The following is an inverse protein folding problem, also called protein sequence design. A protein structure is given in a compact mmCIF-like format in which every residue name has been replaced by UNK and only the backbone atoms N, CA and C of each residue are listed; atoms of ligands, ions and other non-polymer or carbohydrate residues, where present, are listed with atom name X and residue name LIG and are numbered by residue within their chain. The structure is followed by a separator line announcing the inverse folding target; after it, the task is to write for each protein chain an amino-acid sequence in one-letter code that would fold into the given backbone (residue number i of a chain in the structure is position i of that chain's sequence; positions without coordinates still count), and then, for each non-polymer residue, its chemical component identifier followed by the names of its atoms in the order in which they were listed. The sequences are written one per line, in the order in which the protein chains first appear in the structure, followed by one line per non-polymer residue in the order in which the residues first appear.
data_IF_063046968395
#
_entry.id   IF_063046968395
#
_cell.length_a   1.000
_cell.length_b   1.000
_cell.length_c   1.000
_cell.angle_alpha   90.00
_cell.angle_beta   90.00
_cell.angle_gamma   90.00
#
_symmetry.space_group_name_H-M   'P 1'
#
loop_
_entity.id
_entity.type
_entity.pdbx_description
1 polymer ?
#
# COMPACT_ATOMS: atom_id res chain seq x y z
N UNK A 1 9.05 -15.84 16.06
CA UNK A 1 7.69 -14.50 15.78
C UNK A 1 6.78 -14.48 14.46
N UNK A 2 5.78 -13.62 14.44
CA UNK A 2 5.71 -13.36 13.31
C UNK A 2 5.05 -12.15 13.12
N UNK A 3 5.05 -11.55 12.17
CA UNK A 3 4.59 -10.10 11.65
C UNK A 3 3.16 -10.72 12.01
N UNK A 4 2.66 -9.42 12.92
CA UNK A 4 1.10 -9.59 13.25
C UNK A 4 0.63 -8.22 12.13
N UNK A 5 0.65 -6.97 12.61
CA UNK A 5 -0.17 -6.18 11.72
C UNK A 5 1.35 -4.99 11.69
N UNK A 6 1.10 -3.95 10.75
CA UNK A 6 1.86 -2.80 10.94
C UNK A 6 0.65 -1.40 11.03
N UNK A 7 0.92 -0.45 11.13
CA UNK A 7 0.40 0.77 11.35
C UNK A 7 1.33 2.04 10.75
N UNK A 8 0.72 2.72 10.14
CA UNK A 8 1.27 4.31 9.77
C UNK A 8 0.44 5.12 10.43
N UNK A 9 0.92 5.94 11.23
CA UNK A 9 0.72 7.28 11.94
C UNK A 9 1.62 8.38 11.39
N UNK A 10 0.59 9.40 10.55
CA UNK A 10 0.99 10.33 9.95
C UNK A 10 0.50 11.45 11.07
N UNK A 11 0.05 11.88 11.98
CA UNK A 11 -0.74 12.39 13.10
C UNK A 11 0.41 13.58 13.43
N UNK A 12 1.67 13.40 14.05
CA UNK A 12 2.81 14.07 14.59
C UNK A 12 3.89 14.54 13.34
N UNK A 13 3.81 13.75 12.73
CA UNK A 13 5.09 14.10 11.87
C UNK A 13 5.17 14.33 10.43
N UNK A 14 3.34 13.77 9.99
CA UNK A 14 2.35 14.07 8.65
C UNK A 14 1.61 15.18 9.19
N UNK A 15 0.65 15.03 7.92
CA UNK A 15 -0.37 15.87 7.35
C UNK A 15 -1.18 15.64 7.59
N UNK A 16 -1.67 14.29 8.73
CA UNK A 16 -3.03 13.50 9.19
C UNK A 16 -4.23 13.76 8.56
N UNK A 17 -3.83 13.22 7.21
CA UNK A 17 -4.94 12.79 6.58
C UNK A 17 -5.11 11.31 5.94
N UNK A 18 -4.46 10.72 6.96
CA UNK A 18 -4.41 9.03 7.14
C UNK A 18 -4.43 8.32 5.52
N UNK A 19 -2.60 9.25 5.06
CA UNK A 19 -2.43 8.56 3.70
C UNK A 19 -0.60 8.52 3.80
N UNK A 20 0.08 7.96 3.78
CA UNK A 20 1.75 8.11 3.28
C UNK A 20 2.04 8.82 1.89
N UNK A 21 1.86 10.08 2.16
CA UNK A 21 1.95 10.74 1.04
C UNK A 21 3.70 11.15 0.19
N UNK A 22 3.81 10.96 -1.10
CA UNK A 22 5.00 11.31 -1.26
C UNK A 22 5.84 12.74 -0.72
N UNK A 23 6.65 12.97 -0.34
CA UNK A 23 7.28 14.17 0.05
C UNK A 23 7.13 14.02 1.66
N UNK A 24 6.51 12.98 2.62
CA UNK A 24 6.08 12.85 3.80
C UNK A 24 6.99 12.22 4.69
N UNK A 25 6.90 12.27 6.13
CA UNK A 25 8.13 11.91 7.14
C UNK A 25 6.81 11.32 7.77
N UNK A 26 6.70 9.62 8.36
CA UNK A 26 5.39 8.94 9.25
C UNK A 26 6.03 8.16 9.82
N UNK A 27 5.17 7.68 10.91
CA UNK A 27 5.90 6.78 11.90
C UNK A 27 5.21 5.31 11.59
N UNK A 28 6.43 4.41 11.75
CA UNK A 28 5.87 3.17 11.51
C UNK A 28 5.79 2.43 12.69
N UNK A 29 4.37 1.76 12.68
CA UNK A 29 4.29 0.91 13.82
C UNK A 29 4.29 -0.83 13.24
N UNK A 30 5.13 -1.27 13.96
CA UNK A 30 5.09 -2.60 13.76
C UNK A 30 4.33 -3.25 15.09
N UNK A 31 3.75 -4.66 14.98
CA UNK A 31 2.91 -5.28 15.94
C UNK A 31 3.56 -6.44 15.56
N UNK A 32 4.35 -7.51 16.41
CA UNK A 32 5.22 -9.01 16.40
C UNK A 32 4.35 -9.52 17.47
N UNK A 33 3.93 -10.88 16.91
CA UNK A 33 3.57 -12.13 18.06
C UNK A 33 4.61 -13.40 18.15
N UNK A 34 4.51 -13.37 19.38
CA UNK A 34 5.51 -14.05 19.88
C UNK A 34 4.87 -15.72 19.70
N UNK A 35 5.15 -16.51 18.76
CA UNK A 35 4.60 -17.79 18.85
C UNK A 35 5.17 -19.15 19.46
N UNK A 36 6.82 -18.21 20.03
CA UNK A 36 7.92 -19.49 21.37
C UNK A 36 6.74 -19.85 22.28
N UNK A 37 7.68 -20.89 23.15
CA UNK A 37 7.02 -20.80 24.25
C UNK A 37 7.71 -20.17 25.53
N UNK A 38 8.44 -19.30 25.36
CA UNK A 38 9.40 -18.98 26.74
C UNK A 38 9.48 -17.13 25.92
N UNK A 39 9.54 -16.18 26.70
CA UNK A 39 9.60 -14.89 26.93
C UNK A 39 10.68 -14.59 25.70
N UNK A 40 10.68 -13.62 24.65
CA UNK A 40 11.47 -13.18 24.10
C UNK A 40 12.15 -12.05 24.51
N UNK A 41 12.84 -11.85 25.67
CA UNK A 41 13.76 -10.48 26.03
C UNK A 41 14.56 -9.66 25.24
N UNK A 42 14.11 -8.33 25.67
CA UNK A 42 14.83 -7.37 24.76
C UNK A 42 14.99 -7.89 22.70
N UNK A 43 13.89 -7.58 22.32
CA UNK A 43 13.80 -7.42 21.26
C UNK A 43 13.62 -6.35 20.64
N UNK A 44 14.99 -6.19 19.68
CA UNK A 44 14.85 -5.15 18.81
C UNK A 44 14.40 -5.51 17.66
N UNK A 45 14.11 -4.12 16.37
CA UNK A 45 14.33 -4.38 15.24
C UNK A 45 14.81 -3.81 14.37
N UNK A 46 15.14 -4.17 13.28
CA UNK A 46 16.10 -3.30 12.39
C UNK A 46 15.51 -3.12 10.85
N UNK A 47 15.21 -2.10 10.86
CA UNK A 47 14.41 -1.67 9.12
C UNK A 47 15.28 -1.77 8.35
N UNK A 48 15.23 -2.30 7.28
CA UNK A 48 16.16 -1.89 6.04
C UNK A 48 15.25 -1.57 4.59
N UNK A 49 15.44 -0.76 3.48
CA UNK A 49 14.94 0.00 2.57
C UNK A 49 15.40 -0.65 1.98
N UNK A 50 14.79 -1.36 0.63
CA UNK A 50 14.98 -1.70 -0.52
C UNK A 50 14.36 -1.12 -2.32
N UNK A 51 13.40 0.26 -1.62
CA UNK A 51 12.75 0.75 -2.89
C UNK A 51 13.61 2.32 -2.24
N UNK A 52 14.04 2.77 -4.25
CA UNK A 52 14.45 3.77 -4.16
C UNK A 52 13.71 5.16 -3.80
N UNK A 53 12.44 5.32 -3.46
CA UNK A 53 11.99 6.10 -3.19
C UNK A 53 11.23 6.55 -1.72
N UNK A 54 11.80 5.86 -0.97
CA UNK A 54 11.75 5.70 0.46
C UNK A 54 13.08 5.79 1.29
N UNK A 55 12.75 6.73 2.49
CA UNK A 55 14.53 6.57 3.36
C UNK A 55 13.64 6.27 4.67
N UNK A 56 14.79 5.66 5.46
CA UNK A 56 14.22 5.04 6.69
C UNK A 56 15.52 5.93 7.34
N UNK A 57 15.04 7.14 8.45
CA UNK A 57 15.47 7.89 9.14
C UNK A 57 15.75 7.22 10.42
N UNK A 58 15.17 6.73 10.92
CA UNK A 58 15.36 5.29 11.90
C UNK A 58 15.23 4.25 11.82
N UNK A 59 16.32 3.29 11.89
CA UNK A 59 16.92 2.07 11.02
C UNK A 59 16.54 1.15 12.33
N UNK A 60 16.47 1.71 13.81
CA UNK A 60 16.45 0.46 14.57
C UNK A 60 15.19 1.00 15.73
N UNK A 61 14.42 0.25 16.18
CA UNK A 61 13.48 0.39 16.96
C UNK A 61 13.37 -0.77 18.05
N UNK A 62 12.90 -0.36 19.35
CA UNK A 62 12.86 -1.14 20.74
C UNK A 62 11.36 -1.73 21.04
N UNK A 63 11.24 -2.81 20.78
CA UNK A 63 10.22 -3.53 21.38
C UNK A 63 10.18 -3.91 22.40
N UNK A 64 11.25 -4.10 23.30
CA UNK A 64 11.28 -4.75 24.81
C UNK A 64 11.07 -6.18 24.64
N UNK A 65 10.55 -6.75 25.77
CA UNK A 65 10.11 -7.76 25.99
C UNK A 65 8.84 -8.40 25.92
N UNK A 66 8.89 -9.42 25.24
CA UNK A 66 7.51 -9.51 24.68
C UNK A 66 7.32 -11.62 25.17
N UNK A 67 6.47 -11.50 25.94
CA UNK A 67 5.69 -12.58 26.82
C UNK A 67 5.72 -13.83 25.25
N UNK A 68 5.94 -14.85 26.29
CA UNK A 68 5.75 -15.88 25.20
C UNK A 68 3.51 -15.89 25.36
N UNK A 69 3.28 -16.27 23.92
CA UNK A 69 1.95 -16.15 23.27
C UNK A 69 1.12 -15.01 23.09
N UNK A 70 2.07 -14.05 23.50
CA UNK A 70 1.57 -12.34 22.91
C UNK A 70 1.87 -11.45 21.95
N UNK A 71 1.38 -10.34 21.73
CA UNK A 71 1.32 -9.79 21.04
C UNK A 71 2.18 -8.02 21.73
N UNK A 72 3.42 -7.64 20.78
CA UNK A 72 3.62 -6.52 21.48
C UNK A 72 4.47 -5.24 20.27
N UNK A 73 3.92 -4.06 20.27
CA UNK A 73 4.05 -3.31 19.04
C UNK A 73 5.34 -2.22 19.70
N UNK A 74 5.70 -1.19 18.99
CA UNK A 74 7.15 -0.85 18.71
C UNK A 74 6.71 0.94 19.10
N UNK A 75 5.43 0.83 19.60
CA UNK A 75 4.70 2.32 19.60
C UNK A 75 5.36 3.31 20.52
N UNK A 76 6.13 2.87 21.62
CA UNK A 76 6.83 3.82 22.34
C UNK A 76 8.33 4.25 21.92
N UNK A 77 8.69 3.78 20.52
CA UNK A 77 10.37 3.68 19.69
C UNK A 77 9.75 3.66 18.52
N UNK A 78 9.08 4.21 17.89
CA UNK A 78 8.36 3.91 16.41
C UNK A 78 9.85 4.20 15.22
N UNK A 79 9.30 3.48 14.50
CA UNK A 79 10.60 3.53 13.11
C UNK A 79 9.69 4.83 12.50
N UNK A 80 10.93 5.66 11.48
CA UNK A 80 10.53 6.58 10.97
C UNK A 80 11.13 6.48 9.45
N UNK A 81 10.17 6.94 8.86
CA UNK A 81 10.19 6.60 7.46
C UNK A 81 9.65 7.88 6.52
N UNK A 82 10.22 8.17 5.48
CA UNK A 82 10.15 9.15 4.63
C UNK A 82 9.89 8.70 3.63
N UNK A 83 9.24 9.28 2.52
CA UNK A 83 8.77 9.58 1.19
C UNK A 83 9.76 10.10 0.16
N UNK A 84 10.07 10.16 -0.86
CA UNK A 84 10.28 10.87 -1.97
C UNK A 84 9.67 11.78 -2.43
N UNK A 85 9.70 13.11 -2.73
CA UNK A 85 8.70 14.21 -3.66
C UNK A 85 8.15 13.81 -4.82
N UNK A 86 9.38 12.77 -5.52
CA UNK A 86 9.39 11.91 -7.02
C UNK A 86 8.88 10.48 -6.67
N UNK A 87 8.25 10.23 -5.80
CA UNK A 87 7.16 8.96 -5.38
C UNK A 87 6.52 9.02 -6.07
N UNK A 88 6.29 8.20 -6.79
CA UNK A 88 4.87 8.10 -7.97
C UNK A 88 3.79 7.84 -6.74
N UNK A 89 2.91 9.08 -7.12
CA UNK A 89 1.70 8.47 -6.21
C UNK A 89 0.49 6.95 -6.19
N UNK A 90 0.66 5.97 -5.05
CA UNK A 90 -0.03 5.15 -5.41
C UNK A 90 0.83 3.79 -5.61
N UNK A 91 2.61 4.18 -5.14
CA UNK A 91 3.58 3.44 -5.12
C UNK A 91 3.63 2.18 -4.24
N UNK A 92 3.74 1.36 -4.28
CA UNK A 92 4.42 0.19 -2.88
C UNK A 92 5.46 -0.18 -2.99
N UNK A 93 6.14 0.43 -1.84
CA UNK A 93 7.39 0.61 -1.35
C UNK A 93 8.05 -0.73 0.01
N UNK A 94 8.56 -1.91 -0.81
CA UNK A 94 8.81 -2.78 0.23
C UNK A 94 10.03 -2.40 0.90
N UNK A 95 9.52 -2.74 2.50
CA UNK A 95 10.71 -2.51 3.38
C UNK A 95 10.83 -4.19 4.00
N UNK A 96 12.26 -4.27 4.40
CA UNK A 96 12.86 -5.71 5.14
C UNK A 96 12.88 -5.25 6.66
N UNK A 97 12.73 -5.88 7.73
CA UNK A 97 12.04 -6.03 8.82
C UNK A 97 13.05 -6.85 9.58
N UNK A 98 14.38 -6.78 9.81
CA UNK A 98 15.19 -7.75 10.59
C UNK A 98 14.86 -7.57 12.57
N UNK A 99 14.24 -8.76 12.76
CA UNK A 99 14.15 -9.01 14.18
C UNK A 99 15.28 -9.67 15.26
N UNK A 100 15.93 -9.49 15.96
CA UNK A 100 16.39 -10.04 16.88
C UNK A 100 16.01 -9.97 18.57
N UNK A 101 16.44 -11.25 19.14
CA UNK A 101 16.77 -10.63 20.75
C UNK A 101 17.70 -11.09 21.38
N UNK A 102 17.96 -11.39 22.67
CA UNK A 102 19.00 -11.42 23.50
C UNK A 102 19.40 -12.90 23.54
N UNK A 103 18.45 -14.14 22.92
CA UNK A 103 18.78 -15.34 22.74
C UNK A 103 19.21 -15.64 21.43
N UNK A 104 19.63 -14.57 20.92
CA UNK A 104 20.16 -14.61 19.68
C UNK A 104 19.47 -15.50 18.52
N UNK A 105 18.01 -15.48 18.76
CA UNK A 105 16.85 -15.93 17.39
C UNK A 105 17.07 -13.83 16.59
N UNK A 106 17.26 -14.55 15.29
CA UNK A 106 16.79 -13.74 14.15
C UNK A 106 15.61 -14.36 13.30
N UNK A 107 15.16 -12.98 12.56
CA UNK A 107 14.24 -13.38 11.48
C UNK A 107 14.08 -12.19 10.85
N UNK A 108 13.75 -12.62 9.77
CA UNK A 108 13.22 -11.72 8.36
C UNK A 108 11.73 -11.41 8.54
N UNK A 109 10.92 -9.90 7.74
CA UNK A 109 10.04 -10.08 7.80
C UNK A 109 9.44 -8.92 6.30
N UNK A 110 8.85 -8.62 5.58
CA UNK A 110 8.47 -8.09 4.18
C UNK A 110 7.42 -6.85 5.16
N UNK A 111 7.56 -5.66 4.75
CA UNK A 111 6.24 -4.50 4.40
C UNK A 111 6.13 -4.31 3.35
N UNK A 112 5.13 -3.99 2.96
CA UNK A 112 4.47 -3.88 1.91
C UNK A 112 3.89 -2.35 1.91
N UNK A 113 4.64 -1.12 1.84
CA UNK A 113 3.51 -0.08 2.27
C UNK A 113 3.21 0.94 1.23
N UNK A 114 1.82 1.15 1.23
CA UNK A 114 1.53 1.99 0.38
C UNK A 114 1.81 3.95 0.49
N UNK A 115 2.46 3.95 -1.05
CA UNK A 115 2.39 6.13 -0.65
C UNK A 115 1.45 6.63 -1.69
N UNK A 116 1.13 7.64 -1.31
CA UNK A 116 0.03 8.21 -1.62
C UNK A 116 -1.37 7.25 -2.29
N UNK A 117 -2.53 8.63 -2.40
CA UNK A 117 -3.86 7.72 -3.41
C UNK A 117 -3.50 7.56 -4.49
N UNK A 118 -4.18 6.17 -5.55
CA UNK A 118 -4.11 6.14 -6.67
C UNK A 118 -3.32 5.00 -6.89
N UNK A 119 -2.45 4.94 -8.05
CA UNK A 119 -1.82 3.53 -8.24
C UNK A 119 -1.77 3.42 -10.06
N UNK A 120 -0.78 2.16 -10.41
CA UNK A 120 -0.69 2.10 -12.01
C UNK A 120 -1.81 2.27 -13.05
N UNK A 121 -3.09 1.35 -12.09
CA UNK A 121 -4.22 1.60 -13.19
C UNK A 121 -5.49 1.42 -12.04
N UNK A 122 -6.56 2.61 -12.41
CA UNK A 122 -7.71 2.50 -11.86
C UNK A 122 -8.62 1.41 -12.88
N UNK A 123 -9.70 0.22 -12.52
CA UNK A 123 -10.56 -0.26 -13.81
C UNK A 123 -11.74 0.37 -13.12
N UNK A 124 -12.62 1.27 -13.69
CA UNK A 124 -14.04 1.25 -14.03
C UNK A 124 -14.45 0.72 -14.57
N UNK A 125 -15.54 -0.58 -14.19
CA UNK A 125 -16.21 -1.43 -14.47
C UNK A 125 -17.80 -1.09 -14.33
N UNK A 126 -18.37 -0.40 -14.88
CA UNK A 126 -20.07 0.16 -14.66
C UNK A 126 -20.57 -0.87 -15.11
N UNK A 127 -20.18 -2.26 -16.31
CA UNK A 127 -21.14 -3.06 -16.99
C UNK A 127 -21.67 -3.85 -15.98
N UNK A 128 -23.47 -4.68 -16.56
CA UNK A 128 -23.85 -5.50 -15.07
C UNK A 128 -23.00 -6.70 -15.12
N UNK A 129 -21.82 -7.10 -16.13
CA UNK A 129 -21.57 -8.53 -16.47
C UNK A 129 -20.44 -8.76 -15.56
N UNK A 130 -20.13 -7.65 -15.40
CA UNK A 130 -18.04 -7.46 -14.85
C UNK A 130 -17.43 -8.12 -15.31
N UNK A 131 -17.20 -8.94 -16.19
CA UNK A 131 -16.54 -9.51 -16.86
C UNK A 131 -14.99 -9.31 -17.23
N UNK A 132 -14.63 -8.13 -17.73
CA UNK A 132 -14.00 -7.52 -18.37
C UNK A 132 -12.46 -6.74 -17.57
N UNK A 133 -13.46 -6.02 -16.52
CA UNK A 133 -12.59 -5.39 -15.65
C UNK A 133 -11.94 -6.51 -14.40
N UNK A 134 -12.27 -7.53 -13.96
CA UNK A 134 -11.50 -8.80 -13.39
C UNK A 134 -10.45 -9.22 -14.05
N UNK A 135 -10.90 -9.88 -15.42
CA UNK A 135 -10.01 -10.27 -16.48
C UNK A 135 -8.56 -9.23 -16.50
N UNK A 136 -9.27 -7.98 -16.93
CA UNK A 136 -7.88 -7.25 -16.70
C UNK A 136 -7.01 -7.11 -15.53
N UNK A 137 -7.47 -6.76 -14.43
CA UNK A 137 -7.47 -7.02 -13.32
C UNK A 137 -6.10 -7.61 -12.92
N UNK A 138 -6.32 -9.07 -13.12
CA UNK A 138 -5.96 -10.32 -13.22
C UNK A 138 -4.63 -10.47 -13.90
N UNK A 139 -5.12 -9.70 -15.18
CA UNK A 139 -3.39 -9.64 -16.16
C UNK A 139 -2.61 -8.71 -15.62
N UNK A 140 -2.89 -7.73 -15.25
CA UNK A 140 -2.05 -6.51 -14.94
C UNK A 140 -1.50 -7.13 -13.52
N UNK A 141 -2.53 -7.74 -12.57
CA UNK A 141 -1.38 -8.48 -11.68
C UNK A 141 -0.48 -9.92 -11.75
N UNK A 142 -0.93 -10.15 -12.65
CA UNK A 142 0.15 -10.93 -13.18
C UNK A 142 1.29 -10.78 -13.23
N UNK A 143 1.48 -9.66 -14.08
CA UNK A 143 3.07 -9.37 -14.50
C UNK A 143 3.53 -7.97 -13.47
N UNK A 144 2.86 -7.71 -12.29
CA UNK A 144 3.20 -7.09 -11.28
C UNK A 144 3.09 -5.33 -11.09
N UNK A 145 2.12 -5.04 -12.14
CA UNK A 145 1.22 -3.92 -11.72
C UNK A 145 0.16 -4.29 -10.49
N UNK A 146 0.05 -3.18 -10.16
CA UNK A 146 -0.96 -2.68 -8.64
C UNK A 146 -1.91 -1.09 -9.05
N UNK A 147 -2.93 -1.83 -8.66
CA UNK A 147 -4.28 -0.67 -9.11
C UNK A 147 -5.65 -1.56 -8.69
N UNK A 148 -6.18 -0.50 -8.35
CA UNK A 148 -7.63 -0.51 -8.43
C UNK A 148 -9.10 -1.29 -9.39
N UNK A 149 -10.00 -1.41 -8.79
CA UNK A 149 -10.76 -2.18 -9.08
C UNK A 149 -12.23 -1.56 -8.57
N UNK A 150 -13.16 -0.67 -9.18
CA UNK A 150 -14.43 -0.57 -8.89
C UNK A 150 -15.46 -0.82 -9.86
N UNK A 151 -16.89 -0.63 -9.34
CA UNK A 151 -18.28 -1.00 -10.31
C UNK A 151 -18.40 0.46 -10.05
N UNK A 152 -18.19 1.79 -9.16
CA UNK A 152 -18.63 2.97 -8.66
C UNK A 152 -17.22 3.96 -8.90
N UNK A 153 -17.43 4.90 -9.84
CA UNK A 153 -16.24 5.70 -9.84
C UNK A 153 -16.34 7.11 -9.21
N UNK A 154 -17.19 7.10 -8.03
CA UNK A 154 -18.05 8.16 -7.35
C UNK A 154 -16.61 8.55 -6.18
N UNK A 155 -16.05 7.52 -5.16
CA UNK A 155 -15.11 7.83 -4.51
C UNK A 155 -13.93 8.11 -5.30
N UNK A 156 -13.61 7.70 -6.34
CA UNK A 156 -12.19 8.04 -6.97
C UNK A 156 -12.18 9.65 -7.54
N UNK A 157 -13.11 10.39 -7.80
CA UNK A 157 -13.34 11.34 -8.87
C UNK A 157 -12.05 12.21 -8.66
N UNK A 158 -12.13 12.55 -7.07
CA UNK A 158 -10.41 13.64 -6.80
C UNK A 158 -9.16 13.11 -7.28
N UNK A 159 -9.20 11.40 -6.86
CA UNK A 159 -8.08 10.66 -7.02
C UNK A 159 -7.89 9.86 -8.40
N UNK A 160 -8.60 10.57 -9.89
CA UNK A 160 -8.21 10.11 -11.13
C UNK A 160 -7.06 10.78 -11.08
N UNK A 161 -6.49 11.45 -11.20
CA UNK A 161 -5.21 11.86 -11.61
C UNK A 161 -4.28 11.64 -11.10
N UNK A 162 -4.19 10.57 -9.94
CA UNK A 162 -2.69 9.70 -9.22
C UNK A 162 -3.11 8.04 -9.96
N UNK A 163 -3.85 8.32 -10.32
CA UNK A 163 -3.89 6.83 -10.87
C UNK A 163 -2.76 7.13 -12.61
N UNK A 164 -1.83 6.08 -12.98
CA UNK A 164 -1.15 6.15 -14.45
C UNK A 164 -1.71 5.89 -15.73
N UNK A 165 -2.85 4.72 -15.23
CA UNK A 165 -3.99 4.50 -16.21
C UNK A 165 -5.57 4.54 -16.12
N UNK A 166 -6.40 4.72 -16.49
CA UNK A 166 -7.73 4.76 -15.99
C UNK A 166 -8.55 3.49 -17.26
N UNK A 167 -8.74 2.39 -16.50
CA UNK A 167 -9.31 1.26 -17.91
C UNK A 167 -10.85 1.94 -17.98
N UNK A 168 -12.03 2.03 -18.80
CA UNK A 168 -13.23 2.17 -18.42
C UNK A 168 -14.04 0.80 -19.37
N UNK A 169 -14.78 -0.02 -18.63
CA UNK A 169 -15.17 -1.34 -19.04
C UNK A 169 -16.78 -1.09 -19.51
N UNK A 170 -17.05 -0.39 -20.31
CA UNK A 170 -18.31 -0.05 -20.58
C UNK A 170 -19.49 -1.52 -21.07
N UNK A 171 -18.74 -1.96 -21.03
CA UNK A 171 -19.54 -3.84 -22.12
C UNK A 171 -19.81 -3.74 -23.19
N UNK A 172 -20.52 -4.91 -23.73
CA UNK A 172 -20.34 -4.71 -25.21
C UNK A 172 -22.14 -4.78 -25.53
N UNK A 173 -22.70 -4.10 -26.25
CA UNK A 173 -23.82 -4.79 -27.01
C UNK A 173 -24.86 -5.49 -27.29
N UNK A 174 -25.91 -5.64 -26.42
CA UNK A 174 -26.76 -4.72 -25.72
C UNK A 174 -26.72 -3.61 -24.41
N UNK A 175 -26.07 -4.54 -23.45
CA UNK A 175 -25.79 -4.59 -22.30
C UNK A 175 -24.42 -3.23 -21.65
N UNK A 176 -24.69 -2.35 -22.77
CA UNK A 176 -23.58 -1.47 -22.75
C UNK A 176 -24.01 -0.04 -22.32
N UNK A 177 -23.04 0.59 -21.19
CA UNK A 177 -22.92 2.08 -20.44
C UNK A 177 -22.78 3.02 -22.08
N UNK A 178 -24.00 3.98 -22.02
CA UNK A 178 -23.77 5.01 -22.93
C UNK A 178 -23.05 5.86 -21.90
N UNK A 179 -21.62 6.83 -22.29
CA UNK A 179 -21.04 7.70 -21.95
C UNK A 179 -21.49 9.11 -23.09
N UNK A 180 -22.01 10.00 -22.21
CA UNK A 180 -22.78 11.06 -22.84
C UNK A 180 -22.13 12.16 -22.93
N UNK A 181 -22.49 13.04 -24.04
CA UNK A 181 -21.65 14.12 -24.80
C UNK A 181 -20.43 15.05 -23.90
N UNK A 182 -19.30 15.08 -24.49
CA UNK A 182 -17.92 15.37 -23.94
C UNK A 182 -16.94 14.29 -23.99
N UNK A 183 -17.28 13.31 -23.63
CA UNK A 183 -16.50 12.07 -23.93
C UNK A 183 -16.46 10.95 -25.22
N UNK A 184 -15.07 10.66 -25.18
CA UNK A 184 -14.80 9.82 -26.66
C UNK A 184 -15.29 8.70 -26.90
N UNK A 185 -16.53 8.17 -27.79
CA UNK A 185 -16.95 7.57 -27.28
C UNK A 185 -16.29 6.00 -27.44
N UNK A 186 -16.70 5.41 -26.26
CA UNK A 186 -16.05 4.53 -25.76
C UNK A 186 -16.83 2.86 -26.37
N UNK A 187 -16.19 2.12 -27.13
CA UNK A 187 -17.11 0.49 -27.12
C UNK A 187 -15.57 -0.08 -26.90
N UNK A 188 -16.22 -0.69 -25.85
CA UNK A 188 -15.34 -1.95 -25.02
C UNK A 188 -14.15 -1.36 -24.12
N UNK A 189 -13.19 -1.71 -23.36
CA UNK A 189 -12.35 -1.27 -22.94
C UNK A 189 -11.64 -0.45 -23.32
N UNK A 190 -11.79 1.33 -22.18
CA UNK A 190 -10.59 2.49 -22.99
C UNK A 190 -9.74 2.50 -22.06
N UNK A 191 -8.39 3.10 -22.22
CA UNK A 191 -7.57 3.38 -21.75
C UNK A 191 -7.62 4.97 -21.67
N UNK A 192 -7.97 5.44 -20.51
CA UNK A 192 -8.22 6.88 -20.44
C UNK A 192 -6.15 7.10 -19.54
N UNK A 193 -5.23 7.99 -20.10
CA UNK A 193 -4.28 8.95 -19.06
C UNK A 193 -4.72 10.02 -19.26
N UNK A 194 -4.92 10.08 -17.79
CA UNK A 194 -5.39 11.35 -17.23
C UNK A 194 -4.28 12.30 -17.82
N UNK A 195 -4.80 13.58 -18.22
CA UNK A 195 -4.54 14.91 -18.87
C UNK A 195 -3.77 16.06 -17.74
N UNK A 196 -2.64 15.91 -17.43
CA UNK A 196 -1.99 16.62 -16.28
C UNK A 196 -2.41 18.27 -16.61
#
# INVERSE_FOLDING_TARGET
MILEDYFIDDSIIGNNNGIFDPGESVYLIVSLYNTGSKDAVNVIGFLRESDPYVNVDSVTSVFGDISSKTSKNNSSDPFIITSLSSTPKGHIATLTLAVSDDSGYVDTFWLNIKIGEGGEFLIWDPDPNQSSGPAIKSALEAVGYSGNYTTDLSPYYNELQYYLAVFVCVGIFPNNNIITDGSARGRGCLVLRPVV
#
